data_IF_346540433656
#
_entry.id   IF_346540433656
#
_cell.length_a   1.000
_cell.length_b   1.000
_cell.length_c   1.000
_cell.angle_alpha   90.00
_cell.angle_beta   90.00
_cell.angle_gamma   90.00
#
_symmetry.space_group_name_H-M   'P 1'
#
loop_
_entity.id
_entity.type
_entity.pdbx_description
1 polymer ?
#
# COMPACT_ATOMS: atom_id res chain seq x y z
N UNK A 1 32.35 28.14 8.48
CA UNK A 1 31.67 26.23 8.35
C UNK A 1 30.16 26.69 8.61
N UNK A 2 29.58 27.33 7.90
CA UNK A 2 27.74 26.85 7.72
C UNK A 2 27.43 25.68 6.93
N UNK A 3 27.43 24.88 6.35
CA UNK A 3 27.36 24.15 5.63
C UNK A 3 26.12 23.01 6.53
N UNK A 4 25.58 23.25 7.53
CA UNK A 4 24.53 22.63 7.87
C UNK A 4 23.00 22.89 7.56
N UNK A 5 21.94 24.40 7.01
CA UNK A 5 21.42 24.58 7.16
C UNK A 5 20.73 24.20 5.47
N UNK A 6 20.99 23.60 4.93
CA UNK A 6 20.39 23.26 3.26
C UNK A 6 19.75 21.92 3.18
N UNK A 7 19.29 21.56 4.53
CA UNK A 7 18.47 20.75 4.23
C UNK A 7 17.24 21.24 4.09
N UNK A 8 17.06 20.19 2.74
CA UNK A 8 15.63 20.99 2.10
C UNK A 8 14.75 19.73 3.06
N UNK A 9 13.54 20.82 3.39
CA UNK A 9 12.51 20.69 4.44
C UNK A 9 11.57 19.46 3.60
N UNK A 10 12.50 18.16 3.85
CA UNK A 10 11.09 16.75 3.39
C UNK A 10 10.03 16.97 4.99
N UNK A 11 8.62 16.79 4.33
CA UNK A 11 8.17 16.27 5.07
C UNK A 11 8.57 14.86 6.24
N UNK A 12 8.41 14.74 7.20
CA UNK A 12 8.86 13.86 8.31
C UNK A 12 7.77 12.68 7.95
N UNK A 13 8.39 11.65 7.85
CA UNK A 13 7.78 10.08 7.32
C UNK A 13 7.11 9.92 8.62
N UNK A 14 7.66 10.75 9.73
CA UNK A 14 6.84 9.77 11.24
C UNK A 14 6.97 11.22 12.45
N UNK A 15 6.46 11.31 12.80
CA UNK A 15 6.18 12.88 13.53
C UNK A 15 5.38 11.94 15.35
N UNK A 16 6.58 12.57 16.25
CA UNK A 16 5.75 11.83 17.23
C UNK A 16 5.10 13.41 17.81
N UNK A 17 3.44 12.95 18.27
CA UNK A 17 2.80 14.19 19.17
C UNK A 17 2.83 14.37 19.97
N UNK A 18 2.94 13.70 20.53
CA UNK A 18 2.66 13.39 22.42
C UNK A 18 3.74 12.71 23.14
N UNK A 19 3.79 12.56 24.09
CA UNK A 19 4.90 12.16 24.98
C UNK A 19 6.67 12.58 24.71
N UNK A 20 7.62 12.54 25.87
CA UNK A 20 8.91 12.66 25.89
C UNK A 20 8.90 10.89 26.18
N UNK A 21 10.01 10.69 24.39
CA UNK A 21 10.36 9.20 24.33
C UNK A 21 11.94 9.52 24.55
N UNK A 22 12.76 8.11 25.15
CA UNK A 22 13.44 8.31 25.39
C UNK A 22 13.94 7.56 23.98
N UNK A 23 16.02 7.85 23.82
CA UNK A 23 16.36 7.38 22.73
C UNK A 23 16.01 5.88 22.61
N UNK A 24 15.80 5.01 23.12
CA UNK A 24 15.76 3.44 23.20
C UNK A 24 14.68 3.35 22.62
N UNK A 25 13.43 4.17 23.29
CA UNK A 25 12.16 4.12 23.12
C UNK A 25 11.65 4.69 21.61
N UNK A 26 12.23 5.38 21.35
CA UNK A 26 12.13 6.30 19.66
C UNK A 26 12.66 5.02 18.68
N UNK A 27 13.95 3.97 19.18
CA UNK A 27 14.55 2.96 18.29
C UNK A 27 13.53 1.87 18.69
N UNK A 28 12.81 1.79 19.35
CA UNK A 28 12.40 0.40 19.17
C UNK A 28 11.04 1.14 18.27
N UNK A 29 10.42 2.36 18.37
CA UNK A 29 9.39 2.25 17.46
C UNK A 29 9.91 2.10 15.84
N UNK A 30 10.71 2.93 15.88
CA UNK A 30 11.56 3.37 14.80
C UNK A 30 11.42 1.35 13.50
N UNK A 31 11.98 0.73 14.85
CA UNK A 31 12.67 -0.57 14.37
C UNK A 31 10.90 -1.00 13.78
N UNK A 32 9.94 -1.27 14.75
CA UNK A 32 8.34 -2.21 15.13
C UNK A 32 7.88 -1.31 13.38
N UNK A 33 7.73 -0.23 13.34
CA UNK A 33 7.43 0.47 11.87
C UNK A 33 8.06 0.26 10.82
N UNK A 34 9.35 0.07 10.69
CA UNK A 34 10.10 -0.26 9.57
C UNK A 34 9.80 -1.71 9.19
N UNK A 35 9.89 -2.66 10.12
CA UNK A 35 9.75 -4.12 9.79
C UNK A 35 8.36 -4.05 9.46
N UNK A 36 7.48 -3.67 10.12
CA UNK A 36 6.00 -3.78 9.45
C UNK A 36 5.97 -3.26 8.09
N UNK A 37 6.27 -2.26 7.77
CA UNK A 37 6.47 -1.46 5.93
C UNK A 37 7.22 -2.56 5.46
N UNK A 38 8.13 -2.93 5.74
CA UNK A 38 8.70 -4.38 4.85
C UNK A 38 8.14 -5.52 4.62
N UNK A 39 7.09 -6.09 5.82
CA UNK A 39 6.09 -7.26 5.71
C UNK A 39 5.29 -6.86 4.72
N UNK A 40 4.72 -5.65 4.62
CA UNK A 40 3.65 -4.91 3.67
C UNK A 40 4.43 -4.91 2.20
N UNK A 41 5.28 -4.27 2.32
CA UNK A 41 5.62 -4.54 0.93
C UNK A 41 5.94 -6.12 0.45
N UNK A 42 6.67 -6.83 1.58
CA UNK A 42 6.72 -8.16 0.62
C UNK A 42 5.48 -8.73 0.05
N UNK A 43 4.24 -8.66 1.15
CA UNK A 43 3.27 -8.54 1.32
C UNK A 43 2.20 -8.45 -0.51
N UNK A 44 2.68 -7.10 -0.16
CA UNK A 44 2.23 -6.45 -1.76
C UNK A 44 2.78 -7.09 -2.86
N UNK A 45 4.20 -7.38 -3.08
CA UNK A 45 5.13 -7.78 -3.95
C UNK A 45 4.61 -9.51 -4.61
N UNK A 46 4.02 -10.15 -3.53
CA UNK A 46 3.46 -11.79 -3.39
C UNK A 46 2.12 -11.47 -3.61
N UNK A 47 1.89 -10.61 -4.20
CA UNK A 47 -0.07 -10.46 -4.06
C UNK A 47 -0.15 -10.98 -5.31
N UNK A 48 -0.98 -11.74 -6.38
CA UNK A 48 -1.50 -11.88 -7.13
C UNK A 48 -2.11 -10.99 -8.03
N UNK A 49 -2.19 -10.43 -9.29
CA UNK A 49 -2.96 -9.15 -9.56
C UNK A 49 -4.17 -9.05 -9.37
N UNK A 50 -4.58 -7.84 -8.73
CA UNK A 50 -5.98 -7.88 -8.38
C UNK A 50 -6.99 -7.86 -9.71
N UNK A 51 -8.24 -8.26 -9.73
CA UNK A 51 -8.80 -8.53 -10.74
C UNK A 51 -9.44 -6.91 -10.96
N UNK A 52 -9.58 -6.39 -12.25
CA UNK A 52 -10.22 -5.16 -12.49
C UNK A 52 -11.83 -5.46 -12.04
N UNK A 53 -11.92 -4.30 -11.61
CA UNK A 53 -13.59 -4.37 -11.34
C UNK A 53 -14.12 -4.18 -12.71
N UNK A 54 -15.43 -5.30 -13.19
CA UNK A 54 -16.02 -5.65 -14.02
C UNK A 54 -17.36 -4.73 -13.82
N UNK A 55 -17.68 -3.81 -12.97
CA UNK A 55 -18.63 -2.85 -12.61
C UNK A 55 -18.41 -1.96 -13.84
N UNK A 56 -19.61 -1.51 -14.42
CA UNK A 56 -19.74 -0.79 -15.54
C UNK A 56 -18.88 -0.90 -16.97
N UNK A 57 -18.49 -2.09 -17.21
CA UNK A 57 -17.22 -1.87 -18.27
C UNK A 57 -18.48 -1.78 -19.62
N UNK A 58 -17.54 -1.46 -20.27
CA UNK A 58 -18.33 -0.99 -21.85
C UNK A 58 -18.77 -2.33 -22.36
N UNK A 59 -18.12 -3.38 -22.75
CA UNK A 59 -18.21 -4.85 -23.53
C UNK A 59 -19.22 -5.61 -22.71
N UNK A 60 -19.88 -5.20 -21.11
CA UNK A 60 -21.11 -5.40 -20.76
C UNK A 60 -22.36 -4.88 -21.12
N UNK A 61 -22.33 -3.57 -21.90
CA UNK A 61 -23.50 -3.05 -22.45
C UNK A 61 -24.04 -3.93 -23.76
N UNK A 62 -23.54 -5.01 -24.03
CA UNK A 62 -23.94 -6.32 -25.11
C UNK A 62 -23.46 -7.20 -24.22
N UNK A 63 -24.40 -8.10 -24.62
CA UNK A 63 -24.68 -9.38 -24.18
C UNK A 63 -23.33 -10.66 -25.12
N UNK A 64 -22.50 -10.94 -24.19
CA UNK A 64 -21.44 -11.40 -24.82
C UNK A 64 -21.54 -13.09 -23.73
N UNK A 65 -20.85 -14.18 -24.48
CA UNK A 65 -20.98 -15.24 -24.97
C UNK A 65 -19.89 -15.75 -23.27
N UNK A 66 -20.54 -16.52 -22.69
CA UNK A 66 -19.74 -16.84 -21.57
C UNK A 66 -18.36 -17.70 -21.57
N UNK A 67 -17.61 -17.21 -20.65
CA UNK A 67 -15.83 -17.87 -20.84
C UNK A 67 -15.59 -18.42 -19.60
N UNK A 68 -14.88 -19.96 -19.92
CA UNK A 68 -14.49 -20.62 -18.77
C UNK A 68 -13.01 -19.78 -18.17
N UNK A 69 -12.71 -20.04 -17.25
CA UNK A 69 -11.60 -19.54 -16.32
C UNK A 69 -11.26 -18.85 -15.23
N UNK A 70 -10.32 -18.90 -14.99
CA UNK A 70 -10.07 -17.95 -13.49
C UNK A 70 -10.78 -16.61 -13.09
N UNK A 71 -11.19 -16.52 -12.16
CA UNK A 71 -12.36 -15.06 -12.06
C UNK A 71 -13.39 -15.08 -12.84
N UNK A 72 -13.65 -16.27 -14.05
CA UNK A 72 -15.10 -15.80 -14.88
C UNK A 72 -16.68 -15.82 -14.15
N UNK A 73 -16.47 -17.11 -13.09
CA UNK A 73 -17.31 -16.83 -12.06
C UNK A 73 -17.92 -16.21 -11.70
N UNK A 74 -17.08 -15.20 -10.65
CA UNK A 74 -17.05 -13.69 -10.38
C UNK A 74 -17.65 -13.07 -11.02
N UNK A 75 -17.51 -12.66 -12.19
CA UNK A 75 -17.84 -11.79 -12.90
C UNK A 75 -19.00 -12.22 -14.06
N UNK A 76 -19.35 -13.05 -13.40
CA UNK A 76 -20.78 -13.46 -14.40
C UNK A 76 -22.46 -13.20 -13.68
N UNK A 77 -22.22 -12.57 -12.28
CA UNK A 77 -23.27 -12.04 -11.58
C UNK A 77 -22.84 -10.43 -11.57
N UNK A 78 -24.08 -9.54 -11.84
CA UNK A 78 -24.46 -8.15 -11.63
C UNK A 78 -23.55 -7.46 -10.55
#
# INVERSE_FOLDING_TARGET
MSEQQEQAQATPVLRVVKGDLTEEELAALVAVVSVRNAAAANAAARRPRRARSEWGHPVRQHRAALRVGPGQWRSSAW
#
